data_IF_076575890544
#
_entry.id   IF_076575890544
#
_cell.length_a   1.000
_cell.length_b   1.000
_cell.length_c   1.000
_cell.angle_alpha   90.00
_cell.angle_beta   90.00
_cell.angle_gamma   90.00
#
_symmetry.space_group_name_H-M   'P 1'
#
loop_
_entity.id
_entity.type
_entity.pdbx_description
1 polymer ?
#
# COMPACT_ATOMS: atom_id res chain seq x y z
N UNK A 1 31.16 3.10 44.70
CA UNK A 1 31.93 1.53 43.82
C UNK A 1 30.31 1.15 43.06
N UNK A 2 30.78 1.12 41.51
CA UNK A 2 28.80 1.14 41.57
C UNK A 2 29.07 -0.25 40.69
N UNK A 3 28.49 -1.23 41.19
CA UNK A 3 28.36 -2.33 40.85
C UNK A 3 27.69 -2.80 39.43
N UNK A 4 28.40 -3.23 38.58
CA UNK A 4 28.21 -3.35 37.13
C UNK A 4 27.22 -4.84 37.31
N UNK A 5 25.79 -4.53 37.02
CA UNK A 5 24.72 -5.52 37.01
C UNK A 5 25.37 -6.24 35.96
N UNK A 6 25.51 -7.50 36.11
CA UNK A 6 25.99 -8.82 35.06
C UNK A 6 24.75 -8.73 34.09
N UNK A 7 24.58 -8.32 32.79
CA UNK A 7 23.07 -8.42 32.16
C UNK A 7 22.75 -10.26 32.46
N UNK A 8 21.13 -10.26 32.21
CA UNK A 8 20.80 -11.90 32.56
C UNK A 8 20.52 -11.82 30.75
N UNK A 9 20.44 -13.53 30.87
CA UNK A 9 20.61 -14.31 29.61
C UNK A 9 19.42 -13.35 29.05
N UNK A 10 17.98 -12.70 29.61
CA UNK A 10 17.21 -12.70 28.19
C UNK A 10 17.76 -11.46 27.87
N UNK A 11 18.44 -10.01 28.75
CA UNK A 11 18.76 -8.99 27.82
C UNK A 11 19.83 -9.11 27.19
N UNK A 12 21.00 -10.35 27.25
CA UNK A 12 21.82 -10.63 26.25
C UNK A 12 21.10 -10.77 24.88
N UNK A 13 20.02 -11.86 25.00
CA UNK A 13 18.75 -12.51 23.54
C UNK A 13 18.41 -10.79 23.45
N UNK A 14 17.51 -9.77 23.89
CA UNK A 14 17.12 -9.11 23.68
C UNK A 14 17.93 -7.86 22.95
N UNK A 15 19.41 -7.92 23.21
CA UNK A 15 20.31 -6.86 22.44
C UNK A 15 21.12 -7.53 20.90
N UNK A 16 20.28 -8.79 20.33
CA UNK A 16 20.58 -9.78 19.07
C UNK A 16 19.64 -9.24 18.18
N UNK A 17 20.01 -8.29 16.82
CA UNK A 17 19.40 -8.31 16.65
C UNK A 17 18.08 -9.12 15.68
N UNK A 18 18.59 -10.34 15.60
CA UNK A 18 17.76 -11.60 14.70
C UNK A 18 17.01 -12.04 15.43
N UNK A 19 16.88 -11.85 16.91
CA UNK A 19 15.87 -12.57 17.60
C UNK A 19 14.71 -11.33 18.38
N UNK A 20 15.53 -9.68 18.12
CA UNK A 20 14.44 -9.16 17.83
C UNK A 20 13.75 -8.11 16.76
N UNK A 21 14.51 -8.83 15.60
CA UNK A 21 13.51 -8.86 14.11
C UNK A 21 12.52 -9.88 14.25
N UNK A 22 12.83 -11.15 14.43
CA UNK A 22 11.76 -12.21 14.70
C UNK A 22 10.68 -12.23 15.76
N UNK A 23 10.68 -11.18 16.94
CA UNK A 23 10.07 -10.74 17.82
C UNK A 23 8.70 -10.27 17.28
N UNK A 24 9.44 -9.26 16.30
CA UNK A 24 8.27 -8.27 15.36
C UNK A 24 8.15 -8.92 14.78
N UNK A 25 8.10 -9.89 13.83
CA UNK A 25 7.50 -10.81 12.62
C UNK A 25 6.31 -10.90 13.14
N UNK A 26 6.80 -11.90 14.42
CA UNK A 26 5.15 -12.71 14.72
C UNK A 26 4.63 -11.64 15.92
N UNK A 27 5.05 -10.15 15.95
CA UNK A 27 4.10 -9.38 16.27
C UNK A 27 3.07 -8.79 15.05
N UNK A 28 3.44 -8.85 13.91
CA UNK A 28 2.82 -8.56 12.44
C UNK A 28 1.83 -9.37 11.71
N UNK A 29 2.39 -10.54 12.49
CA UNK A 29 1.65 -11.78 12.04
C UNK A 29 0.20 -12.13 12.96
N UNK A 30 0.11 -11.63 13.91
CA UNK A 30 -1.26 -11.70 14.83
C UNK A 30 -2.24 -11.73 13.88
N UNK A 31 -3.67 -12.25 14.32
CA UNK A 31 -4.49 -12.68 13.41
C UNK A 31 -5.93 -11.26 13.47
N UNK A 32 -6.77 -11.10 12.46
CA UNK A 32 -7.87 -10.75 12.71
C UNK A 32 -8.62 -11.05 13.99
N UNK A 33 -9.23 -9.69 14.42
CA UNK A 33 -9.68 -10.22 15.70
C UNK A 33 -10.73 -11.53 15.63
N UNK A 34 -10.41 -12.14 15.80
CA UNK A 34 -11.40 -13.71 16.49
C UNK A 34 -12.87 -13.02 17.31
N UNK A 35 -13.81 -13.04 17.02
CA UNK A 35 -14.89 -11.79 17.71
C UNK A 35 -15.00 -10.68 18.20
N UNK A 36 -15.79 -9.99 17.72
CA UNK A 36 -16.01 -8.60 18.43
C UNK A 36 -15.71 -7.77 19.72
N UNK A 37 -15.20 -7.01 19.80
CA UNK A 37 -15.31 -6.34 21.26
C UNK A 37 -14.15 -7.28 22.35
N UNK A 38 -12.74 -6.48 22.09
CA UNK A 38 -11.58 -6.05 22.69
C UNK A 38 -10.52 -5.43 22.08
N UNK A 39 -9.90 -4.57 22.36
CA UNK A 39 -9.22 -3.50 21.66
C UNK A 39 -7.81 -4.23 20.89
N UNK A 40 -8.11 -4.47 19.46
CA UNK A 40 -6.95 -4.23 18.28
C UNK A 40 -6.09 -3.64 19.00
N UNK A 41 -5.18 -3.46 19.50
CA UNK A 41 -3.76 -2.49 19.65
C UNK A 41 -3.29 -2.62 18.15
N UNK A 42 -3.66 -1.44 17.42
CA UNK A 42 -3.19 -1.02 16.15
C UNK A 42 -1.31 -1.68 16.06
N UNK A 43 -1.22 -2.67 15.30
CA UNK A 43 0.21 -2.81 15.24
C UNK A 43 0.75 -1.79 15.31
N UNK A 44 0.75 -1.07 14.35
CA UNK A 44 1.40 0.92 14.42
C UNK A 44 1.59 1.23 15.48
N UNK A 45 0.98 1.06 16.81
CA UNK A 45 0.83 2.31 17.39
C UNK A 45 2.20 1.24 18.61
N UNK A 46 1.82 -0.28 18.60
CA UNK A 46 2.58 -0.83 19.47
C UNK A 46 4.27 -1.48 18.73
N UNK A 47 4.59 -0.87 17.66
CA UNK A 47 5.37 -0.88 16.90
C UNK A 47 6.10 0.91 17.34
N UNK A 48 5.52 1.69 17.56
CA UNK A 48 5.64 2.93 18.03
C UNK A 48 6.49 3.11 18.62
N UNK A 49 5.54 2.49 19.95
CA UNK A 49 6.19 2.50 21.57
C UNK A 49 6.95 1.69 21.33
N UNK A 50 7.81 0.63 21.03
CA UNK A 50 8.62 -0.44 20.65
C UNK A 50 10.05 0.79 20.22
N UNK A 51 9.46 1.20 19.01
CA UNK A 51 10.70 2.25 18.86
C UNK A 51 11.33 3.12 20.25
N UNK A 52 10.93 3.54 21.28
CA UNK A 52 11.16 4.39 22.33
C UNK A 52 11.91 3.69 23.03
N UNK A 53 12.01 2.14 22.87
CA UNK A 53 12.79 1.09 23.79
C UNK A 53 14.38 1.52 24.17
N UNK A 54 15.23 1.59 22.93
CA UNK A 54 16.56 1.80 22.85
C UNK A 54 17.17 1.51 21.04
N UNK A 55 18.04 1.59 21.01
CA UNK A 55 17.82 2.25 19.33
C UNK A 55 18.64 0.98 18.41
N UNK A 56 18.57 0.09 19.18
CA UNK A 56 17.98 -1.53 17.78
C UNK A 56 16.56 -1.49 18.15
N UNK A 57 15.93 -1.78 19.09
CA UNK A 57 14.32 -1.50 18.79
C UNK A 57 13.90 -0.73 18.00
N UNK A 58 14.31 0.77 17.73
CA UNK A 58 14.06 1.90 16.63
C UNK A 58 14.53 1.53 15.30
N UNK A 59 15.63 0.77 15.62
CA UNK A 59 16.33 0.35 13.44
C UNK A 59 15.22 -0.75 13.50
N UNK A 60 15.11 -1.66 14.14
CA UNK A 60 14.06 -3.10 13.49
C UNK A 60 12.51 -2.28 13.75
N UNK A 61 11.89 -1.43 14.65
CA UNK A 61 10.76 -0.83 14.54
C UNK A 61 11.02 -0.15 13.31
N UNK A 62 11.03 0.45 12.77
CA UNK A 62 11.19 1.46 12.02
C UNK A 62 11.54 0.48 10.02
N UNK A 63 12.24 -0.47 10.31
CA UNK A 63 12.31 -1.35 9.43
C UNK A 63 11.11 -2.14 9.26
N UNK A 64 10.13 -2.58 9.57
CA UNK A 64 8.93 -2.86 9.66
C UNK A 64 7.54 -2.05 9.27
N UNK A 65 7.68 -0.82 10.06
CA UNK A 65 6.88 0.07 9.86
C UNK A 65 7.04 0.64 8.46
N UNK A 66 7.99 0.38 7.87
CA UNK A 66 8.61 1.35 6.51
C UNK A 66 8.66 0.16 5.27
N UNK A 67 8.26 -1.14 5.99
CA UNK A 67 8.59 -2.19 4.54
C UNK A 67 7.05 -2.20 3.55
N UNK A 68 5.95 -1.99 4.94
CA UNK A 68 4.67 -1.61 4.16
C UNK A 68 3.64 -0.71 4.22
N UNK A 69 4.07 0.87 4.30
CA UNK A 69 3.87 1.61 4.86
C UNK A 69 2.17 2.27 4.50
N UNK A 70 1.59 1.26 3.47
CA UNK A 70 0.17 1.58 2.42
C UNK A 70 -0.27 0.30 3.10
N UNK A 71 -0.45 -0.84 3.86
CA UNK A 71 -1.22 -2.08 4.16
C UNK A 71 -2.59 -1.20 4.94
N UNK A 72 -3.95 -1.36 3.99
CA UNK A 72 -5.13 -0.45 4.87
C UNK A 72 -5.33 0.25 5.16
N UNK A 73 -4.30 1.32 4.47
CA UNK A 73 -4.80 2.77 4.83
C UNK A 73 -4.52 3.40 3.31
N UNK A 74 -5.24 4.16 3.44
CA UNK A 74 -5.31 5.03 2.02
C UNK A 74 -4.16 5.85 1.87
N UNK A 75 -3.46 6.41 2.61
CA UNK A 75 -1.92 6.60 2.42
C UNK A 75 -1.37 6.54 1.38
N UNK A 76 -0.64 7.59 0.74
CA UNK A 76 0.13 7.33 -0.42
C UNK A 76 1.37 7.38 -0.08
N UNK A 77 2.55 6.93 -0.71
CA UNK A 77 4.16 7.10 -0.38
C UNK A 77 4.56 8.20 0.16
N UNK A 78 4.23 9.27 -1.02
CA UNK A 78 4.23 10.63 -1.18
C UNK A 78 3.89 11.54 -0.07
N UNK A 79 2.69 11.25 0.50
CA UNK A 79 2.57 11.74 1.55
C UNK A 79 2.57 11.23 2.99
N UNK A 80 2.85 10.22 3.22
CA UNK A 80 3.64 9.73 4.14
C UNK A 80 5.77 10.05 4.17
N UNK A 81 5.75 10.18 3.12
CA UNK A 81 7.51 10.69 3.17
C UNK A 81 7.35 12.28 3.19
N UNK A 82 6.60 12.82 2.13
CA UNK A 82 6.26 14.27 3.13
C UNK A 82 6.07 14.96 4.30
N UNK A 83 5.82 14.35 5.34
CA UNK A 83 5.73 14.12 6.69
C UNK A 83 7.08 14.22 7.31
N UNK A 84 8.05 13.45 6.49
CA UNK A 84 9.30 13.52 6.73
C UNK A 84 10.11 14.26 6.58
N UNK A 85 11.03 14.69 7.49
CA UNK A 85 12.53 15.80 7.23
C UNK A 85 13.24 14.77 6.31
N UNK A 86 13.59 16.02 5.15
CA UNK A 86 13.95 15.82 3.47
C UNK A 86 15.43 14.64 3.48
N UNK A 87 16.27 15.76 4.86
CA UNK A 87 17.57 14.68 5.14
C UNK A 87 17.52 12.93 5.23
N UNK A 88 16.51 12.67 5.80
CA UNK A 88 15.91 11.32 6.75
C UNK A 88 15.45 10.80 5.72
N UNK A 89 14.66 11.26 4.48
CA UNK A 89 13.44 10.55 3.41
C UNK A 89 14.39 9.32 3.23
N UNK A 90 16.05 9.51 2.49
CA UNK A 90 16.36 8.19 1.90
C UNK A 90 16.54 7.34 2.79
N UNK A 91 17.09 7.24 4.12
CA UNK A 91 17.13 6.55 4.97
C UNK A 91 15.62 5.52 5.18
N UNK A 92 14.25 5.85 5.17
CA UNK A 92 13.70 5.45 5.19
C UNK A 92 12.87 4.57 3.83
N UNK A 93 13.36 5.43 3.05
CA UNK A 93 13.02 4.75 1.12
C UNK A 93 13.69 3.72 1.20
N UNK A 94 14.97 3.31 2.27
CA UNK A 94 15.95 2.48 2.04
C UNK A 94 14.62 1.03 2.50
N UNK A 95 14.32 1.22 3.33
CA UNK A 95 13.53 -0.12 3.89
C UNK A 95 11.80 -0.18 3.11
N UNK A 96 11.69 0.45 2.00
CA UNK A 96 10.43 0.11 1.70
C UNK A 96 10.16 -0.64 0.27
N UNK A 97 9.56 -2.00 0.98
CA UNK A 97 9.48 -3.19 -0.37
C UNK A 97 8.40 -3.32 -1.45
N UNK A 98 6.91 -2.47 -0.80
CA UNK A 98 5.84 -1.88 -1.28
C UNK A 98 5.20 -0.45 -0.97
N UNK A 99 4.66 -0.68 -2.06
CA UNK A 99 3.98 1.08 -2.01
C UNK A 99 2.73 1.53 -2.78
N UNK A 100 2.05 2.31 -2.23
CA UNK A 100 0.84 3.25 -2.98
C UNK A 100 0.95 4.68 -3.72
N UNK A 101 1.05 4.79 -5.28
CA UNK A 101 0.65 5.78 -5.47
C UNK A 101 -0.17 6.23 -5.94
N UNK A 102 -0.92 7.48 -5.48
CA UNK A 102 -2.01 7.43 -6.53
C UNK A 102 -2.10 9.22 -7.30
N UNK A 103 -2.55 8.95 -8.21
CA UNK A 103 -2.53 9.54 -9.80
C UNK A 103 -2.92 11.69 -8.82
N UNK A 104 -2.36 12.01 -9.24
CA UNK A 104 -1.89 13.72 -8.45
C UNK A 104 -2.82 14.41 -9.17
N UNK A 105 -3.11 15.68 -8.76
CA UNK A 105 -4.37 16.90 -9.64
C UNK A 105 -3.15 17.68 -9.95
N UNK A 106 -2.85 18.21 -10.96
CA UNK A 106 -1.95 19.50 -11.65
C UNK A 106 -1.23 20.50 -10.54
N UNK A 107 -1.70 20.86 -9.48
CA UNK A 107 -1.44 21.49 -8.72
C UNK A 107 -0.66 21.09 -7.74
N UNK A 108 -1.10 19.77 -7.33
CA UNK A 108 -0.35 19.30 -6.32
C UNK A 108 0.77 18.09 -6.70
N UNK A 109 1.12 18.08 -8.05
CA UNK A 109 1.95 17.22 -9.01
C UNK A 109 3.37 18.12 -8.68
N UNK A 110 3.87 19.48 -8.75
CA UNK A 110 4.86 19.79 -8.47
C UNK A 110 5.79 19.19 -7.20
N UNK A 111 4.69 19.32 -5.98
CA UNK A 111 5.38 19.25 -4.48
C UNK A 111 5.65 17.68 -4.50
N UNK A 112 4.28 16.69 -4.67
CA UNK A 112 4.67 15.35 -5.21
C UNK A 112 5.67 14.77 -5.57
N UNK A 113 5.84 15.39 -6.65
CA UNK A 113 7.26 14.93 -7.71
C UNK A 113 8.52 15.39 -6.88
N UNK A 114 8.66 16.52 -6.03
CA UNK A 114 9.59 17.10 -5.16
C UNK A 114 10.11 16.31 -4.46
N UNK A 115 9.29 15.31 -3.51
CA UNK A 115 9.40 14.63 -2.57
C UNK A 115 10.19 13.69 -3.07
N UNK A 116 9.81 13.07 -4.15
CA UNK A 116 10.36 11.49 -4.88
C UNK A 116 11.21 11.35 -5.60
N UNK A 117 11.78 12.73 -6.24
CA UNK A 117 13.06 12.93 -7.31
C UNK A 117 14.01 12.29 -7.27
N UNK A 118 14.45 12.75 -5.39
CA UNK A 118 15.95 12.06 -5.26
C UNK A 118 16.01 11.32 -4.24
N UNK A 119 15.30 10.40 -4.27
CA UNK A 119 14.82 9.14 -3.74
C UNK A 119 15.06 7.85 -4.23
N UNK A 120 15.62 7.06 -4.07
CA UNK A 120 16.34 5.69 -4.69
C UNK A 120 15.24 4.76 -3.72
N UNK A 121 14.80 4.06 -4.16
CA UNK A 121 14.23 2.47 -3.59
C UNK A 121 14.08 1.29 -4.00
N UNK A 122 15.17 0.93 -2.83
CA UNK A 122 16.24 -0.27 -3.64
C UNK A 122 15.69 -1.45 -3.35
N UNK A 123 14.52 -1.58 -2.56
CA UNK A 123 14.15 -2.49 -2.15
C UNK A 123 12.69 -2.93 -2.51
N UNK A 124 12.08 -1.75 -3.19
CA UNK A 124 10.52 -1.56 -3.58
C UNK A 124 10.58 -2.70 -5.03
N UNK A 125 9.79 -3.99 -4.59
CA UNK A 125 9.37 -4.69 -5.94
C UNK A 125 7.96 -4.70 -6.34
N UNK A 126 7.12 -4.37 -5.34
CA UNK A 126 5.83 -4.25 -5.56
C UNK A 126 5.17 -3.01 -5.30
N UNK A 127 4.33 -2.57 -6.43
CA UNK A 127 3.73 -1.25 -6.66
C UNK A 127 2.35 -1.16 -7.03
N UNK A 128 1.72 -0.55 -6.24
CA UNK A 128 0.28 -0.17 -6.19
C UNK A 128 -0.18 1.12 -6.80
N UNK A 129 -0.46 1.26 -8.03
CA UNK A 129 -0.79 2.30 -8.89
C UNK A 129 -2.12 3.17 -8.55
N UNK A 130 -3.07 3.46 -8.25
CA UNK A 130 -4.08 4.39 -7.61
C UNK A 130 -4.74 5.59 -8.33
N UNK A 131 -5.54 5.00 -9.61
CA UNK A 131 -5.75 5.84 -10.87
C UNK A 131 -6.99 6.89 -10.51
N UNK A 132 -7.19 7.72 -10.36
CA UNK A 132 -8.47 8.60 -10.44
C UNK A 132 -8.96 8.93 -11.64
N UNK A 133 -10.03 7.83 -12.24
CA UNK A 133 -10.12 7.78 -13.47
C UNK A 133 -10.85 9.10 -13.87
N UNK A 134 -11.81 9.81 -12.75
CA UNK A 134 -12.40 10.87 -13.12
C UNK A 134 -11.62 11.85 -13.72
N UNK A 135 -10.65 11.73 -14.05
CA UNK A 135 -9.36 13.26 -14.36
C UNK A 135 -8.73 12.89 -15.77
N UNK A 136 -8.70 13.96 -16.67
CA UNK A 136 -8.68 14.36 -17.68
C UNK A 136 -7.10 13.99 -17.69
N UNK A 137 -6.10 14.45 -17.05
CA UNK A 137 -4.82 13.98 -17.03
C UNK A 137 -4.26 13.11 -15.71
N UNK A 138 -3.46 11.87 -16.09
CA UNK A 138 -2.78 11.02 -15.43
C UNK A 138 -1.56 11.51 -14.98
N UNK A 139 -1.22 12.55 -13.48
CA UNK A 139 0.14 12.54 -13.01
C UNK A 139 0.49 11.49 -12.02
N UNK A 140 1.48 10.95 -12.46
CA UNK A 140 1.83 9.98 -11.47
C UNK A 140 3.61 10.48 -11.32
N UNK A 141 3.72 10.93 -9.88
CA UNK A 141 4.71 10.96 -9.28
C UNK A 141 5.74 9.34 -9.38
N UNK A 142 6.88 9.39 -10.07
CA UNK A 142 7.48 7.63 -10.44
C UNK A 142 8.58 8.34 -9.90
N UNK A 143 8.70 6.66 -9.09
CA UNK A 143 9.74 7.24 -8.17
C UNK A 143 10.80 6.44 -8.50
N UNK A 144 12.24 6.43 -7.74
CA UNK A 144 13.25 5.50 -8.95
C UNK A 144 13.09 4.41 -8.05
N UNK A 145 12.44 3.64 -8.70
CA UNK A 145 12.64 2.10 -8.40
C UNK A 145 13.32 0.88 -9.18
N UNK A 146 14.13 0.61 -8.89
CA UNK A 146 14.44 0.30 -10.28
C UNK A 146 14.80 -1.78 -10.19
N UNK A 147 14.11 -2.37 -8.63
CA UNK A 147 13.82 -3.47 -8.94
C UNK A 147 12.04 -3.53 -8.81
N UNK A 148 11.23 -2.93 -9.22
CA UNK A 148 10.27 -3.06 -9.21
C UNK A 148 9.51 -4.03 -10.31
N UNK A 149 9.08 -5.35 -9.71
CA UNK A 149 8.89 -6.58 -10.11
C UNK A 149 7.74 -6.57 -10.25
N UNK A 150 6.29 -6.12 -9.70
CA UNK A 150 5.33 -6.70 -9.68
C UNK A 150 4.49 -5.06 -9.53
N UNK A 151 3.48 -5.32 -10.12
CA UNK A 151 2.45 -3.91 -10.56
C UNK A 151 1.36 -3.39 -10.77
N UNK A 152 0.32 -3.11 -9.81
CA UNK A 152 -0.83 -3.49 -9.90
C UNK A 152 -1.66 -1.76 -10.00
N UNK A 153 -2.32 -2.07 -10.79
CA UNK A 153 -3.66 -0.89 -11.34
C UNK A 153 -4.53 -1.22 -10.51
N UNK A 154 -4.78 -0.15 -9.54
CA UNK A 154 -6.09 0.24 -9.04
C UNK A 154 -6.93 1.50 -9.64
N UNK A 155 -8.05 0.80 -9.94
CA UNK A 155 -8.83 2.40 -10.27
C UNK A 155 -9.55 2.67 -8.85
N UNK A 156 -9.50 4.27 -8.45
CA UNK A 156 -9.94 4.69 -7.16
C UNK A 156 -10.77 5.56 -7.37
N UNK A 157 -12.11 5.70 -7.07
CA UNK A 157 -12.86 6.90 -7.51
C UNK A 157 -12.72 7.29 -6.02
N UNK A 158 -11.71 8.37 -6.10
CA UNK A 158 -11.96 9.69 -4.65
C UNK A 158 -12.95 9.80 -4.80
N UNK A 159 -14.13 9.92 -3.34
CA UNK A 159 -14.90 10.60 -2.30
C UNK A 159 -14.14 11.88 -2.27
N UNK A 160 -14.65 12.86 -2.90
CA UNK A 160 -14.00 13.81 -1.90
C UNK A 160 -14.56 14.57 -0.73
N UNK A 161 -13.17 14.54 0.20
CA UNK A 161 -13.98 15.34 0.99
C UNK A 161 -15.12 16.58 0.91
N UNK A 162 -15.82 16.26 1.72
CA UNK A 162 -17.84 17.17 1.14
C UNK A 162 -18.45 16.64 0.38
N UNK A 163 -18.51 14.89 0.38
CA UNK A 163 -19.51 14.42 -0.17
C UNK A 163 -20.11 14.48 -1.70
N UNK A 164 -19.39 15.67 -2.15
CA UNK A 164 -19.79 15.52 -3.70
C UNK A 164 -19.22 14.53 -4.99
N UNK A 165 -20.03 13.58 -5.13
CA UNK A 165 -19.78 12.88 -5.95
C UNK A 165 -18.87 13.71 -6.62
N UNK A 166 -17.40 13.67 -7.12
CA UNK A 166 -17.16 14.48 -8.82
C UNK A 166 -18.05 13.88 -9.59
N UNK A 167 -18.86 15.30 -10.25
CA UNK A 167 -19.41 15.22 -11.60
C UNK A 167 -18.67 14.78 -12.88
N UNK A 168 -17.42 14.53 -12.77
CA UNK A 168 -16.39 13.96 -13.75
C UNK A 168 -16.56 12.67 -13.97
N UNK A 169 -17.58 11.91 -13.75
CA UNK A 169 -17.84 10.63 -13.77
C UNK A 169 -18.28 10.52 -15.49
N UNK A 170 -17.87 11.58 -16.07
CA UNK A 170 -17.63 11.81 -17.67
C UNK A 170 -16.52 12.21 -18.57
N UNK A 171 -15.78 11.50 -17.58
CA UNK A 171 -14.35 10.66 -18.15
C UNK A 171 -14.84 9.74 -19.70
N UNK A 172 -15.38 10.29 -20.89
CA UNK A 172 -15.91 9.30 -21.34
C UNK A 172 -15.72 7.82 -21.17
N UNK A 173 -16.17 6.83 -21.54
CA UNK A 173 -16.10 5.39 -21.58
C UNK A 173 -14.64 5.11 -22.47
N UNK A 174 -14.49 5.34 -23.63
CA UNK A 174 -13.70 6.18 -24.88
C UNK A 174 -12.14 6.31 -24.38
N UNK A 175 -12.17 7.69 -23.50
CA UNK A 175 -10.38 8.26 -23.15
C UNK A 175 -10.21 7.50 -21.74
N UNK A 176 -11.14 7.06 -21.39
CA UNK A 176 -10.68 5.82 -19.89
C UNK A 176 -10.38 4.56 -20.52
N UNK A 177 -10.60 4.16 -21.67
CA UNK A 177 -10.37 2.88 -22.20
C UNK A 177 -9.03 3.15 -23.08
N UNK A 178 -8.82 4.58 -23.83
CA UNK A 178 -7.43 4.64 -24.62
C UNK A 178 -6.45 4.78 -23.25
N UNK A 179 -6.56 5.34 -22.42
CA UNK A 179 -5.66 6.37 -21.29
C UNK A 179 -4.91 4.82 -20.67
N UNK A 180 -5.88 3.87 -19.94
CA UNK A 180 -5.52 2.83 -19.12
C UNK A 180 -4.76 1.32 -20.42
N UNK A 181 -5.54 1.37 -21.70
CA UNK A 181 -5.03 0.59 -22.87
C UNK A 181 -3.60 1.16 -22.78
N UNK A 182 -2.80 1.93 -22.90
CA UNK A 182 -1.28 2.50 -23.37
C UNK A 182 -0.89 2.58 -22.16
N UNK A 183 -1.50 2.77 -20.65
CA UNK A 183 -0.55 2.50 -19.66
C UNK A 183 0.39 1.53 -19.64
N UNK A 184 0.31 0.13 -19.83
CA UNK A 184 1.80 -0.88 -19.57
C UNK A 184 2.65 -0.19 -20.58
N UNK A 185 2.50 -0.03 -21.53
CA UNK A 185 3.26 0.37 -22.69
C UNK A 185 4.19 1.57 -21.94
N UNK A 186 3.44 2.39 -21.43
CA UNK A 186 4.50 3.67 -20.69
C UNK A 186 5.11 3.04 -19.38
N UNK A 187 4.58 2.36 -18.77
CA UNK A 187 4.62 1.38 -17.06
C UNK A 187 6.28 0.58 -17.93
N UNK A 188 6.38 -0.10 -18.68
CA UNK A 188 7.48 -1.03 -19.24
C UNK A 188 8.20 0.09 -19.86
N UNK A 189 8.37 0.85 -20.53
CA UNK A 189 9.06 1.93 -20.61
C UNK A 189 9.76 2.35 -19.31
N UNK A 190 9.27 2.80 -18.20
CA UNK A 190 9.85 3.63 -17.29
C UNK A 190 10.57 2.70 -15.78
N UNK A 191 9.74 1.23 -15.69
CA UNK A 191 10.48 -0.21 -15.20
C UNK A 191 10.23 -1.33 -15.78
N UNK A 192 11.49 -1.51 -16.61
CA UNK A 192 11.59 -2.62 -17.50
C UNK A 192 11.50 -3.74 -17.35
N UNK A 193 11.99 -3.93 -15.56
CA UNK A 193 11.90 -5.01 -14.43
C UNK A 193 10.38 -5.54 -14.57
N UNK A 194 9.84 -4.71 -14.52
CA UNK A 194 8.29 -5.43 -13.81
C UNK A 194 7.75 -6.23 -14.74
N UNK A 195 7.81 -7.54 -14.38
CA UNK A 195 7.45 -9.01 -14.73
C UNK A 195 6.52 -9.17 -14.73
N UNK A 196 5.21 -8.63 -14.01
CA UNK A 196 3.85 -9.02 -14.08
C UNK A 196 3.02 -7.48 -13.73
N UNK A 197 2.04 -7.10 -14.43
CA UNK A 197 1.34 -6.14 -14.44
C UNK A 197 0.17 -6.58 -14.24
N UNK A 198 -0.66 -6.37 -12.68
CA UNK A 198 -2.17 -6.82 -12.15
C UNK A 198 -2.97 -5.90 -12.58
N UNK A 199 -4.13 -6.42 -12.69
CA UNK A 199 -5.10 -5.07 -12.78
C UNK A 199 -6.07 -5.48 -11.64
N UNK A 200 -6.28 -5.13 -10.47
CA UNK A 200 -7.23 -4.97 -9.32
C UNK A 200 -8.45 -4.75 -9.76
N UNK A 201 -9.50 -5.34 -10.04
CA UNK A 201 -10.76 -5.16 -9.96
C UNK A 201 -11.26 -4.56 -8.81
N UNK A 202 -11.34 -3.33 -8.53
CA UNK A 202 -11.82 -2.41 -7.11
C UNK A 202 -12.98 -3.85 -6.61
N UNK A 203 -12.88 -4.65 -5.04
CA UNK A 203 -14.07 -5.34 -4.63
C UNK A 203 -14.79 -4.27 -4.26
N UNK A 204 -14.69 -3.38 -4.00
CA UNK A 204 -16.42 -2.00 -3.75
C UNK A 204 -16.73 -2.39 -5.30
N UNK A 205 -15.76 -1.94 -6.56
CA UNK A 205 -17.00 -2.06 -7.91
C UNK A 205 -17.51 -3.21 -8.43
N UNK A 206 -16.50 -4.24 -7.82
CA UNK A 206 -17.61 -5.41 -8.09
C UNK A 206 -18.42 -6.04 -7.25
N UNK A 207 -18.56 -5.40 -5.93
CA UNK A 207 -19.62 -5.81 -4.83
C UNK A 207 -20.68 -4.83 -5.43
N UNK A 208 -20.39 -3.24 -5.51
CA UNK A 208 -21.81 -2.63 -6.36
C UNK A 208 -21.82 -3.10 -7.61
N UNK A 209 -20.96 -3.79 -8.15
CA UNK A 209 -21.49 -4.44 -9.83
C UNK A 209 -22.38 -5.47 -9.42
N UNK A 210 -21.91 -6.21 -8.91
CA UNK A 210 -22.22 -7.71 -8.17
C UNK A 210 -23.70 -7.28 -8.00
N UNK A 211 -23.80 -6.58 -7.15
CA UNK A 211 -25.07 -6.17 -5.87
C UNK A 211 -26.25 -5.38 -7.24
N UNK A 212 -25.32 -4.76 -8.04
CA UNK A 212 -26.46 -3.84 -9.34
C UNK A 212 -27.47 -5.20 -10.16
N UNK A 213 -26.13 -6.36 -10.78
CA UNK A 213 -26.48 -7.18 -11.32
C UNK A 213 -27.48 -8.04 -10.84
N UNK A 214 -27.17 -8.46 -9.27
CA UNK A 214 -27.46 -9.45 -8.72
C UNK A 214 -28.99 -8.65 -8.72
N UNK A 215 -29.59 -7.26 -8.75
CA UNK A 215 -30.55 -6.63 -9.06
C UNK A 215 -31.13 -6.08 -9.89
N UNK A 216 -30.89 -6.63 -11.22
CA UNK A 216 -31.45 -6.67 -12.36
C UNK A 216 -31.89 -7.76 -12.95
N UNK A 217 -30.93 -8.96 -12.31
CA UNK A 217 -31.53 -10.39 -12.82
C UNK A 217 -33.47 -10.62 -12.16
N UNK A 218 -34.20 -11.38 -13.00
CA UNK A 218 -35.31 -11.20 -12.37
C UNK A 218 -35.28 -12.86 -11.17
N UNK A 219 -35.95 -12.81 -10.04
CA UNK A 219 -35.61 -12.99 -8.95
C UNK A 219 -36.30 -14.88 -9.68
N UNK A 220 -35.92 -15.56 -10.19
CA UNK A 220 -35.60 -16.67 -10.29
C UNK A 220 -34.74 -17.63 -9.97
N UNK A 221 -34.53 -18.21 -8.93
CA UNK A 221 -33.71 -19.29 -8.17
C UNK A 221 -32.38 -18.92 -8.66
N UNK A 222 -31.69 -18.79 -8.09
CA UNK A 222 -30.19 -19.27 -7.49
C UNK A 222 -29.86 -19.49 -6.44
N UNK A 223 -29.21 -20.95 -6.15
CA UNK A 223 -29.18 -21.60 -4.40
C UNK A 223 -27.54 -20.62 -4.64
N UNK A 224 -27.41 -20.61 -3.27
CA UNK A 224 -26.31 -19.80 -2.28
C UNK A 224 -24.92 -20.36 -2.65
N UNK A 225 -24.84 -21.96 -2.74
CA UNK A 225 -23.71 -22.31 -2.84
C UNK A 225 -22.84 -22.41 -4.67
N UNK A 226 -23.18 -21.60 -5.47
CA UNK A 226 -22.57 -21.33 -6.71
C UNK A 226 -21.62 -20.23 -6.20
N UNK A 227 -21.88 -19.30 -5.29
CA UNK A 227 -20.98 -18.11 -5.02
C UNK A 227 -20.03 -18.21 -3.98
N UNK A 228 -19.85 -19.78 -3.70
CA UNK A 228 -18.13 -19.76 -3.20
C UNK A 228 -17.17 -20.78 -3.89
N UNK A 229 -18.12 -21.39 -5.33
CA UNK A 229 -16.58 -21.63 -5.96
C UNK A 229 -16.04 -20.44 -7.14
N UNK A 230 -16.40 -19.49 -7.31
CA UNK A 230 -16.23 -18.12 -8.04
C UNK A 230 -14.55 -17.12 -7.17
N UNK A 231 -14.57 -18.09 -5.62
CA UNK A 231 -13.75 -17.52 -4.65
C UNK A 231 -12.31 -17.99 -5.30
N UNK A 232 -12.32 -19.30 -5.32
CA UNK A 232 -10.91 -19.80 -5.94
C UNK A 232 -10.22 -19.80 -7.29
N UNK A 233 -11.03 -18.66 -8.42
CA UNK A 233 -10.77 -18.22 -9.76
C UNK A 233 -9.48 -17.01 -10.12
N UNK A 234 -9.25 -16.13 -8.69
CA UNK A 234 -8.26 -14.95 -8.92
C UNK A 234 -7.13 -16.34 -8.99
N UNK A 235 -7.16 -16.54 -10.67
CA UNK A 235 -5.79 -17.64 -11.05
C UNK A 235 -4.96 -17.29 -12.22
N UNK A 236 -4.09 -16.82 -11.79
CA UNK A 236 -2.81 -16.65 -12.97
C UNK A 236 -2.88 -15.96 -14.58
N UNK A 237 -2.54 -14.89 -14.76
CA UNK A 237 -1.56 -15.15 -16.14
C UNK A 237 -0.60 -13.95 -15.41
#
# INVERSE_FOLDING_TARGET
MYQRNTPTAAQRALAIPEIVAEIFTYLIIEPEPVDGEQQAICVQELLCSCSGVNSLWCAETMRHLWQHPTKGKLVSLDERLGRVHPARRQFYASFVQSAKIVSTHPADFPRQTAIMRDLTFPKLNSLVLCIDASRERILLPWPNAPNVEKLFIQNVSRVYPGGRLSSYGLMGKTLRRRTLTNLPVHIKKRYPTVKRIGRSIDSITTRKMTARILKMLPRTEFQVKDLMSFRARTLWY
#
